data_IF_335972577343
#
_entry.id   IF_335972577343
#
_cell.length_a   1.000
_cell.length_b   1.000
_cell.length_c   1.000
_cell.angle_alpha   90.00
_cell.angle_beta   90.00
_cell.angle_gamma   90.00
#
_symmetry.space_group_name_H-M   'P 1'
#
loop_
_entity.id
_entity.type
_entity.pdbx_description
1 polymer ?
#
# COMPACT_ATOMS: atom_id res chain seq x y z
N UNK A 1 6.75 7.52 -10.00
CA UNK A 1 5.35 7.85 -8.99
C UNK A 1 6.12 7.19 -7.88
N UNK A 2 5.35 7.85 -6.57
CA UNK A 2 5.56 6.84 -5.05
C UNK A 2 4.44 6.46 -4.65
N UNK A 3 5.08 5.17 -4.31
CA UNK A 3 4.07 4.11 -3.52
C UNK A 3 4.02 3.56 -2.20
N UNK A 4 2.87 3.52 -1.33
CA UNK A 4 3.10 3.28 -0.12
C UNK A 4 2.31 2.11 -0.29
N UNK A 5 3.12 0.61 0.55
CA UNK A 5 2.32 -0.82 0.46
C UNK A 5 2.51 -0.75 1.94
N UNK A 6 1.83 -2.00 2.36
CA UNK A 6 1.62 -3.12 3.57
C UNK A 6 1.67 -4.52 3.04
N UNK A 7 1.76 -5.08 4.13
CA UNK A 7 1.65 -6.81 4.09
C UNK A 7 -0.05 -7.21 3.58
N UNK A 8 0.26 -8.13 2.32
CA UNK A 8 -0.88 -8.76 2.33
C UNK A 8 -1.69 -8.53 3.66
N UNK A 9 -3.10 -9.39 2.92
CA UNK A 9 -4.22 -9.17 3.84
C UNK A 9 -3.77 -8.09 4.84
N UNK A 10 -3.84 -6.53 4.82
CA UNK A 10 -3.71 -5.75 5.24
C UNK A 10 -4.76 -5.50 6.47
N UNK A 11 -4.19 -5.24 7.29
CA UNK A 11 -5.13 -4.91 8.92
C UNK A 11 -5.58 -3.78 9.24
N UNK A 12 -5.67 -3.08 10.07
CA UNK A 12 -6.19 -1.99 10.95
C UNK A 12 -4.66 -1.23 11.41
N UNK A 13 -4.09 -1.70 11.19
CA UNK A 13 -2.53 -1.41 12.00
C UNK A 13 -1.56 -1.00 10.66
N UNK A 14 -1.97 -2.24 9.79
CA UNK A 14 -1.25 -1.61 8.41
C UNK A 14 -1.87 -0.91 7.47
N UNK A 15 -3.47 -0.68 7.38
CA UNK A 15 -3.93 0.49 7.10
C UNK A 15 -3.71 1.60 7.56
N UNK A 16 -3.30 2.11 8.79
CA UNK A 16 -3.12 3.28 9.99
C UNK A 16 -1.90 3.49 9.54
N UNK A 17 -0.73 2.93 9.37
CA UNK A 17 0.57 2.98 8.96
C UNK A 17 1.01 3.33 7.86
N UNK A 18 -0.40 3.33 6.65
CA UNK A 18 -0.05 3.45 5.57
C UNK A 18 -0.43 5.24 5.21
N UNK A 19 -1.59 5.28 5.93
CA UNK A 19 -2.42 6.93 6.40
C UNK A 19 -1.28 7.56 7.00
N UNK A 20 -0.60 7.28 8.41
CA UNK A 20 0.35 8.09 8.07
C UNK A 20 1.82 8.30 7.60
N UNK A 21 2.03 7.34 6.83
CA UNK A 21 3.41 7.83 5.78
C UNK A 21 2.29 8.46 4.31
N UNK A 22 1.51 8.61 4.18
CA UNK A 22 1.13 9.19 3.29
C UNK A 22 0.76 11.02 3.71
N UNK A 23 0.32 10.71 5.21
CA UNK A 23 0.67 12.32 5.39
C UNK A 23 1.94 12.79 5.74
N UNK A 24 3.06 12.22 6.08
CA UNK A 24 4.72 12.71 5.65
C UNK A 24 4.74 12.55 4.04
N UNK A 25 4.30 11.88 3.56
CA UNK A 25 4.72 11.56 1.60
C UNK A 25 3.35 11.96 1.13
N UNK A 26 2.60 13.31 0.90
CA UNK A 26 1.37 13.35 0.53
C UNK A 26 1.10 13.23 -1.17
N UNK A 27 2.00 13.47 -2.17
CA UNK A 27 2.65 12.77 -3.38
C UNK A 27 2.62 11.08 -3.34
N UNK A 28 2.99 10.35 -2.19
CA UNK A 28 2.53 9.29 -2.53
C UNK A 28 1.56 8.19 -2.55
N UNK A 29 1.19 7.38 -3.25
CA UNK A 29 -0.39 6.94 -3.24
C UNK A 29 -0.52 5.60 -2.78
N UNK A 30 -1.41 5.37 -1.64
CA UNK A 30 -1.26 4.48 -0.95
C UNK A 30 -2.04 2.89 -2.18
N UNK A 31 -1.42 1.94 -2.27
CA UNK A 31 -1.88 0.54 -2.74
C UNK A 31 -1.92 -0.21 -2.00
N UNK A 32 -2.98 -1.12 -1.90
CA UNK A 32 -3.59 -2.57 -0.89
C UNK A 32 -3.44 -3.49 -1.62
N UNK A 33 -2.41 -4.19 -1.13
CA UNK A 33 -2.06 -5.75 -1.65
C UNK A 33 -3.51 -6.64 -1.50
N UNK A 34 -3.52 -7.41 -2.65
CA UNK A 34 -4.11 -8.66 -2.88
C UNK A 34 -5.41 -8.34 -1.90
N UNK A 35 -6.05 -9.45 -0.81
CA UNK A 35 -7.33 -9.42 0.16
C UNK A 35 -7.06 -8.79 1.32
N UNK A 36 -7.82 -8.07 1.70
CA UNK A 36 -8.21 -7.23 2.88
C UNK A 36 -8.49 -8.36 4.22
N UNK A 37 -8.07 -7.86 5.43
CA UNK A 37 -8.72 -8.33 6.38
C UNK A 37 -10.58 -8.10 6.23
N UNK A 38 -11.24 -9.01 6.89
CA UNK A 38 -13.05 -8.55 6.75
C UNK A 38 -12.95 -7.02 7.34
N UNK A 39 -12.56 -7.27 8.43
CA UNK A 39 -12.57 -5.78 9.41
C UNK A 39 -11.73 -4.56 8.37
N UNK A 40 -10.70 -4.58 7.58
CA UNK A 40 -10.71 -3.13 6.73
C UNK A 40 -11.61 -3.71 6.12
N UNK A 41 -11.77 -4.33 5.19
CA UNK A 41 -12.61 -4.59 4.19
C UNK A 41 -14.08 -3.69 4.84
N UNK A 42 -14.69 -3.97 5.69
CA UNK A 42 -15.62 -3.26 5.97
C UNK A 42 -15.28 -1.83 6.57
N UNK A 43 -14.51 -1.14 6.74
CA UNK A 43 -14.29 -0.03 7.29
C UNK A 43 -14.18 1.08 5.70
N UNK A 44 -13.31 0.24 5.05
CA UNK A 44 -13.14 0.98 3.52
C UNK A 44 -14.60 1.09 2.52
N UNK A 45 -15.32 -0.08 3.27
CA UNK A 45 -16.94 0.00 2.69
C UNK A 45 -17.63 1.07 2.92
N UNK A 46 -17.66 0.89 4.45
CA UNK A 46 -18.45 2.34 5.13
C UNK A 46 -18.12 3.36 4.99
N UNK A 47 -16.67 3.78 4.63
CA UNK A 47 -16.46 5.28 4.85
C UNK A 47 -15.07 5.17 3.19
N UNK A 48 -16.05 4.82 1.98
CA UNK A 48 -15.78 5.06 1.02
C UNK A 48 -15.35 6.50 0.56
N UNK A 49 -14.59 6.72 -0.12
CA UNK A 49 -13.52 8.11 -0.27
C UNK A 49 -13.68 8.97 0.89
N UNK A 50 -13.19 8.62 1.98
CA UNK A 50 -12.66 9.11 2.76
C UNK A 50 -10.68 8.74 2.79
N UNK A 51 -10.48 8.06 2.06
CA UNK A 51 -8.74 7.92 1.62
C UNK A 51 -8.82 7.37 0.41
N UNK A 52 -7.77 7.99 0.01
CA UNK A 52 -7.44 7.73 -1.84
C UNK A 52 -6.48 6.71 -1.42
N UNK A 53 -7.38 5.29 -1.82
CA UNK A 53 -6.98 4.25 -1.79
C UNK A 53 -6.92 3.45 -3.40
N UNK A 54 -5.78 2.85 -3.60
CA UNK A 54 -5.91 2.04 -4.87
C UNK A 54 -5.74 0.40 -4.86
N UNK A 55 -6.17 -0.02 -5.47
CA UNK A 55 -5.77 -1.27 -5.97
C UNK A 55 -4.76 -1.90 -6.70
N UNK A 56 -3.76 -2.56 -6.65
CA UNK A 56 -2.72 -2.85 -7.92
C UNK A 56 -3.32 -2.91 -9.21
N UNK A 57 -4.02 -3.24 -9.68
CA UNK A 57 -4.40 -3.34 -10.45
C UNK A 57 -4.89 -2.06 -11.64
N UNK A 58 -5.10 -1.03 -10.59
CA UNK A 58 -5.97 0.34 -11.22
C UNK A 58 -4.76 0.97 -11.58
N UNK A 59 -3.56 0.91 -11.02
CA UNK A 59 -2.43 1.75 -11.05
C UNK A 59 -1.31 0.74 -12.67
N UNK A 60 -0.50 1.51 -13.08
CA UNK A 60 0.25 1.46 -13.80
C UNK A 60 1.73 1.53 -12.96
N UNK A 61 2.42 0.06 -12.39
CA UNK A 61 3.31 0.31 -11.24
C UNK A 61 4.68 -0.13 -12.12
N UNK A 62 4.69 0.35 -13.00
CA UNK A 62 5.90 -0.38 -14.01
C UNK A 62 7.37 0.55 -13.59
N UNK A 63 7.38 1.89 -13.29
CA UNK A 63 7.95 2.82 -13.14
C UNK A 63 7.66 3.33 -11.82
N UNK A 64 8.38 2.70 -10.61
CA UNK A 64 7.99 3.46 -9.62
C UNK A 64 9.86 4.43 -8.86
N UNK A 65 9.49 5.72 -8.38
CA UNK A 65 10.47 6.81 -7.73
C UNK A 65 11.09 5.76 -6.38
N UNK A 66 10.16 5.56 -5.44
CA UNK A 66 10.12 5.55 -4.28
C UNK A 66 8.87 4.34 -4.02
N UNK A 67 9.57 3.12 -3.46
CA UNK A 67 8.42 2.36 -2.86
C UNK A 67 8.73 2.30 -0.91
N UNK A 68 7.59 2.92 -0.45
CA UNK A 68 7.53 3.06 1.09
C UNK A 68 6.84 1.93 1.48
N UNK A 69 7.44 0.35 2.03
CA UNK A 69 7.01 -0.36 2.29
C UNK A 69 6.54 -0.01 4.26
N UNK A 70 5.44 0.01 4.63
CA UNK A 70 4.97 -0.23 6.13
C UNK A 70 4.25 -1.18 6.77
N UNK A 71 5.01 -1.52 7.72
CA UNK A 71 4.11 -3.24 8.30
C UNK A 71 4.33 -4.34 7.74
N UNK A 72 5.23 -4.41 7.59
CA UNK A 72 5.48 -5.21 6.71
C UNK A 72 7.42 -5.69 6.28
N UNK A 73 8.54 -6.63 6.54
CA UNK A 73 9.51 -6.55 7.56
C UNK A 73 10.73 -7.28 5.74
N UNK A 74 9.81 -8.57 5.04
CA UNK A 74 10.14 -9.38 4.39
C UNK A 74 9.12 -9.11 3.00
N UNK A 75 9.90 -8.96 1.49
CA UNK A 75 9.15 -8.80 0.61
C UNK A 75 8.51 -9.60 0.50
N UNK A 76 8.33 -10.59 0.35
CA UNK A 76 7.41 -11.61 0.55
C UNK A 76 6.59 -11.37 1.12
N UNK A 77 6.01 -10.75 2.34
CA UNK A 77 4.34 -9.99 3.14
C UNK A 77 4.13 -8.76 2.22
N UNK A 78 4.34 -8.72 0.45
CA UNK A 78 3.95 -7.97 -0.45
C UNK A 78 3.56 -8.98 -1.37
N UNK A 79 3.62 -9.98 -1.22
CA UNK A 79 2.31 -10.79 -1.41
C UNK A 79 3.04 -10.83 -3.23
N UNK A 80 1.77 -10.25 -4.20
CA UNK A 80 1.75 -9.94 -5.24
C UNK A 80 2.70 -8.83 -6.17
N UNK A 81 2.60 -7.84 -4.42
CA UNK A 81 3.56 -6.94 -5.45
C UNK A 81 5.03 -6.84 -4.62
N UNK A 82 5.42 -8.14 -3.95
CA UNK A 82 6.99 -7.92 -3.97
C UNK A 82 8.17 -8.25 -4.72
N UNK A 83 7.45 -7.85 -6.34
CA UNK A 83 8.37 -7.78 -7.40
C UNK A 83 8.53 -5.82 -7.44
N UNK A 84 8.16 -5.20 -6.34
CA UNK A 84 7.82 -3.63 -6.80
C UNK A 84 9.52 -3.20 -6.09
N UNK A 85 9.92 -4.26 -5.03
CA UNK A 85 10.96 -4.27 -4.39
C UNK A 85 12.54 -3.73 -5.37
N UNK A 86 12.14 -4.88 -6.43
CA UNK A 86 12.93 -4.57 -7.96
C UNK A 86 13.32 -3.56 -8.35
N UNK A 87 11.86 -2.95 -8.81
CA UNK A 87 11.69 -1.56 -10.25
C UNK A 87 11.84 -0.57 -9.25
N UNK A 88 11.35 -0.38 -7.91
CA UNK A 88 11.25 1.17 -6.95
C UNK A 88 13.07 1.33 -7.20
N UNK A 89 13.04 2.66 -7.69
CA UNK A 89 14.72 3.82 -7.78
C UNK A 89 15.00 3.49 -6.13
N UNK A 90 14.09 3.48 -4.94
CA UNK A 90 14.64 3.44 -3.81
C UNK A 90 13.23 2.79 -3.04
N UNK A 91 13.95 1.94 -1.98
CA UNK A 91 13.30 1.42 -1.28
C UNK A 91 13.10 2.11 0.61
N UNK A 92 12.28 1.69 0.95
CA UNK A 92 12.08 2.71 2.48
C UNK A 92 11.47 2.11 3.32
#
# INVERSE_FOLDING_TARGET
MEVIVSHEGTDLDGLAAMVACAKLHPQAVMVLVGGQSSGVRRFITEHKGYLPLYQAGQLKLDNISTLYIVDAQEPQQLGELAWLCDKADTVV
#
